data_IF_584500586311
#
_entry.id   IF_584500586311
#
_cell.length_a   1.000
_cell.length_b   1.000
_cell.length_c   1.000
_cell.angle_alpha   90.00
_cell.angle_beta   90.00
_cell.angle_gamma   90.00
#
_symmetry.space_group_name_H-M   'P 1'
#
loop_
_entity.id
_entity.type
_entity.pdbx_description
1 polymer ?
#
# COMPACT_ATOMS: atom_id res chain seq x y z
N UNK A 1 7.43 -8.51 -24.30
CA UNK A 1 7.21 -9.70 -23.36
C UNK A 1 8.15 -10.64 -22.68
N UNK A 2 9.38 -10.42 -21.81
CA UNK A 2 9.87 -11.39 -21.56
C UNK A 2 9.53 -12.56 -20.80
N UNK A 3 9.60 -13.69 -21.20
CA UNK A 3 9.60 -14.80 -20.20
C UNK A 3 10.45 -15.53 -19.69
N UNK A 4 10.59 -15.03 -18.29
CA UNK A 4 11.52 -15.64 -17.40
C UNK A 4 11.05 -16.83 -16.76
N UNK A 5 12.44 -17.72 -17.10
CA UNK A 5 12.06 -19.14 -16.63
C UNK A 5 12.28 -19.16 -15.49
N UNK A 6 10.98 -19.38 -14.69
CA UNK A 6 11.45 -20.38 -13.00
C UNK A 6 12.53 -21.37 -13.26
N UNK A 7 13.57 -21.01 -12.12
CA UNK A 7 14.45 -22.09 -11.86
C UNK A 7 14.21 -23.38 -11.51
N UNK A 8 13.79 -24.75 -12.51
CA UNK A 8 12.95 -25.87 -12.17
C UNK A 8 14.32 -26.86 -11.35
N UNK A 9 15.08 -26.15 -10.63
CA UNK A 9 15.91 -27.11 -9.20
C UNK A 9 15.72 -26.46 -8.41
N UNK A 10 15.71 -28.07 -7.42
CA UNK A 10 15.04 -28.33 -5.93
C UNK A 10 15.72 -27.10 -5.28
N UNK A 11 14.84 -25.92 -5.32
CA UNK A 11 15.31 -25.22 -3.94
C UNK A 11 15.47 -26.07 -2.70
N UNK A 12 16.63 -26.08 -2.39
CA UNK A 12 16.67 -26.89 -1.07
C UNK A 12 16.45 -25.40 -0.06
N UNK A 13 15.55 -26.01 0.94
CA UNK A 13 15.01 -24.91 2.01
C UNK A 13 16.48 -24.79 2.64
N UNK A 14 16.59 -23.76 2.58
CA UNK A 14 17.58 -22.81 3.55
C UNK A 14 16.95 -22.04 4.34
N UNK A 15 17.02 -22.41 5.99
CA UNK A 15 16.15 -21.66 7.20
C UNK A 15 16.30 -20.06 6.56
N UNK A 16 15.75 -19.16 7.17
CA UNK A 16 15.73 -18.04 7.11
C UNK A 16 16.91 -17.57 7.76
N UNK A 17 17.72 -16.53 7.90
CA UNK A 17 19.01 -16.17 8.74
C UNK A 17 17.60 -14.94 9.70
N UNK A 18 18.57 -15.49 11.01
CA UNK A 18 18.23 -14.24 12.31
C UNK A 18 17.85 -13.18 11.67
N UNK A 19 18.93 -12.54 10.74
CA UNK A 19 18.98 -11.26 9.92
C UNK A 19 17.92 -11.12 9.31
N UNK A 20 17.22 -11.82 8.43
CA UNK A 20 16.13 -11.51 7.68
C UNK A 20 14.83 -11.43 8.36
N UNK A 21 14.22 -12.56 8.98
CA UNK A 21 13.66 -12.77 10.29
C UNK A 21 12.71 -11.23 11.30
N UNK A 22 14.69 -10.79 11.57
CA UNK A 22 14.24 -9.61 12.50
C UNK A 22 13.81 -8.54 10.94
N UNK A 23 14.24 -8.53 10.21
CA UNK A 23 14.35 -7.69 9.06
C UNK A 23 12.45 -7.26 8.40
N UNK A 24 12.22 -8.80 8.27
CA UNK A 24 10.95 -8.64 8.26
C UNK A 24 9.79 -8.33 9.25
N UNK A 25 10.05 -8.44 10.81
CA UNK A 25 9.66 -7.86 11.87
C UNK A 25 9.57 -6.51 11.76
N UNK A 26 10.76 -5.86 11.79
CA UNK A 26 10.74 -4.75 11.76
C UNK A 26 10.18 -3.74 10.41
N UNK A 27 10.39 -4.16 9.15
CA UNK A 27 9.57 -3.85 8.31
C UNK A 27 8.20 -3.86 8.32
N UNK A 28 7.29 -5.08 8.69
CA UNK A 28 5.95 -5.21 9.41
C UNK A 28 5.80 -4.00 10.44
N UNK A 29 6.04 -3.74 11.63
CA UNK A 29 5.96 -3.15 12.68
C UNK A 29 6.10 -1.32 12.17
N UNK A 30 6.89 -1.02 11.16
CA UNK A 30 7.13 0.24 10.06
C UNK A 30 5.78 0.38 9.85
N UNK A 31 5.12 -0.48 9.24
CA UNK A 31 4.14 -0.59 7.91
C UNK A 31 2.89 -0.87 8.98
N UNK A 32 2.70 -1.44 10.02
CA UNK A 32 1.67 -1.05 11.03
C UNK A 32 1.65 0.48 11.87
N UNK A 33 2.91 0.75 11.80
CA UNK A 33 2.83 2.02 12.96
C UNK A 33 2.21 3.23 11.56
N UNK A 34 2.28 3.38 10.53
CA UNK A 34 2.26 3.87 9.49
C UNK A 34 0.62 4.04 9.17
N UNK A 35 0.23 2.88 8.68
CA UNK A 35 -1.27 2.21 9.41
C UNK A 35 -2.10 3.10 10.05
N UNK A 36 -2.01 2.67 11.29
CA UNK A 36 -2.35 3.33 12.46
C UNK A 36 -2.21 4.55 12.73
N UNK A 37 -1.60 5.34 12.00
CA UNK A 37 -1.26 7.00 11.74
C UNK A 37 -2.58 7.27 11.20
N UNK A 38 -2.36 6.79 9.93
CA UNK A 38 -3.58 7.00 8.85
C UNK A 38 -5.18 6.56 9.06
N UNK A 39 -4.65 5.19 9.72
CA UNK A 39 -6.55 5.19 10.09
C UNK A 39 -7.24 6.17 11.55
N UNK A 40 -6.26 6.55 12.23
CA UNK A 40 -6.44 7.67 13.84
C UNK A 40 -6.82 9.19 13.04
N UNK A 41 -5.96 9.41 11.88
CA UNK A 41 -6.21 10.47 11.61
C UNK A 41 -7.42 10.61 10.75
N UNK A 42 -8.13 9.37 9.63
CA UNK A 42 -9.06 9.76 9.34
C UNK A 42 -10.64 9.62 10.28
N UNK A 43 -9.99 8.55 11.47
CA UNK A 43 -11.58 8.82 12.51
C UNK A 43 -11.28 10.31 12.81
N UNK A 44 -10.38 10.80 13.81
CA UNK A 44 -10.55 11.96 13.98
C UNK A 44 -11.66 12.70 13.02
N UNK A 45 -10.84 12.62 11.91
CA UNK A 45 -11.69 13.48 11.02
C UNK A 45 -13.26 13.27 10.28
N UNK A 46 -13.91 12.05 11.13
CA UNK A 46 -14.98 11.45 10.89
C UNK A 46 -15.70 12.22 12.04
N UNK A 47 -15.41 11.86 13.28
CA UNK A 47 -16.07 12.78 14.59
C UNK A 47 -15.97 13.92 14.18
N UNK A 48 -14.61 14.89 14.14
CA UNK A 48 -14.96 16.07 13.80
C UNK A 48 -15.83 17.01 12.83
N UNK A 49 -16.71 15.79 12.16
CA UNK A 49 -18.18 16.22 11.51
C UNK A 49 -19.18 16.67 12.26
N UNK A 50 -19.07 15.67 13.82
CA UNK A 50 -20.12 16.05 14.90
C UNK A 50 -19.97 17.55 15.61
N UNK A 51 -18.43 17.34 15.90
CA UNK A 51 -17.84 18.74 16.85
C UNK A 51 -17.84 19.81 16.06
N UNK A 52 -18.43 20.69 16.67
CA UNK A 52 -18.74 22.01 16.36
C UNK A 52 -17.45 22.68 17.02
N UNK A 53 -16.28 22.82 16.85
CA UNK A 53 -14.95 23.26 17.17
C UNK A 53 -13.83 22.78 16.51
N UNK A 54 -14.25 23.45 15.14
CA UNK A 54 -12.41 24.60 15.14
C UNK A 54 -12.40 24.93 13.49
N UNK A 55 -12.36 26.03 13.12
CA UNK A 55 -12.16 26.20 12.02
C UNK A 55 -10.83 25.45 11.23
N UNK A 56 -10.80 24.54 10.88
CA UNK A 56 -9.36 23.98 10.00
C UNK A 56 -9.31 24.75 8.79
N UNK A 57 -7.96 25.22 9.21
CA UNK A 57 -7.46 26.23 7.82
C UNK A 57 -7.44 25.56 6.87
N UNK A 58 -8.26 26.49 6.08
CA UNK A 58 -8.96 25.97 4.58
C UNK A 58 -7.34 26.10 3.36
N UNK A 59 -6.88 24.98 3.38
CA UNK A 59 -5.85 24.56 2.39
C UNK A 59 -6.17 24.56 0.95
N UNK A 60 -5.58 25.02 -0.10
CA UNK A 60 -5.72 25.22 -1.30
C UNK A 60 -5.90 23.30 -1.80
N UNK A 61 -7.08 23.45 -2.48
CA UNK A 61 -7.06 21.68 -2.72
C UNK A 61 -5.54 21.03 -3.05
N UNK A 62 -4.89 21.52 -4.40
CA UNK A 62 -3.85 21.13 -4.44
C UNK A 62 -3.31 20.60 -2.99
N UNK A 63 -3.42 21.47 -2.41
CA UNK A 63 -2.28 20.81 -1.15
C UNK A 63 -2.59 19.70 -0.46
N UNK A 64 -3.78 19.44 -0.35
CA UNK A 64 -4.54 17.97 0.31
C UNK A 64 -4.34 17.34 -0.63
N UNK A 65 -4.18 17.38 -2.04
CA UNK A 65 -3.89 16.29 -2.82
C UNK A 65 -2.61 15.51 -2.85
N UNK A 66 -1.70 16.51 -2.44
CA UNK A 66 -0.30 16.42 -2.86
C UNK A 66 0.09 15.53 -1.42
N UNK A 67 -0.80 15.88 -0.58
CA UNK A 67 -0.65 15.81 1.21
C UNK A 67 -1.11 14.04 0.96
N UNK A 68 -2.51 13.77 0.38
CA UNK A 68 -2.91 12.25 -0.21
C UNK A 68 -1.38 11.42 -0.47
N UNK A 69 -1.38 12.11 -2.23
CA UNK A 69 -0.12 11.52 -2.96
C UNK A 69 1.15 11.10 -1.70
N UNK A 70 1.90 11.81 -1.05
CA UNK A 70 2.88 11.42 -0.17
C UNK A 70 2.41 10.27 0.80
N UNK A 71 0.97 10.70 1.28
CA UNK A 71 0.40 9.43 2.43
C UNK A 71 0.28 8.03 1.46
N UNK A 72 -0.13 7.95 0.59
CA UNK A 72 -0.19 6.73 -0.80
C UNK A 72 1.15 6.21 -0.89
N UNK A 73 2.22 7.20 -1.23
CA UNK A 73 3.53 7.01 -1.40
C UNK A 73 4.46 6.12 -0.34
N UNK A 74 4.13 6.54 0.67
CA UNK A 74 4.88 6.66 2.01
C UNK A 74 4.52 4.92 2.98
N UNK A 75 3.00 4.33 2.17
CA UNK A 75 2.05 3.31 2.27
C UNK A 75 3.22 2.21 1.32
N UNK A 76 2.97 2.64 -0.12
CA UNK A 76 3.63 1.76 -1.03
C UNK A 76 4.94 1.51 -0.85
N UNK A 77 5.87 2.55 -0.57
CA UNK A 77 7.11 2.25 -0.29
C UNK A 77 7.49 1.43 1.34
N UNK A 78 6.70 1.22 2.50
CA UNK A 78 6.61 0.44 3.53
C UNK A 78 6.19 -0.84 2.89
N UNK A 79 5.38 -1.10 2.45
CA UNK A 79 4.96 -2.24 2.08
C UNK A 79 6.03 -2.84 0.80
N UNK A 80 6.62 -2.42 0.04
CA UNK A 80 7.41 -2.23 -1.00
C UNK A 80 8.51 -3.28 0.18
N UNK A 81 9.24 -2.57 0.83
CA UNK A 81 10.26 -2.61 1.88
C UNK A 81 9.64 -3.97 2.77
N UNK A 82 8.69 -4.33 3.12
CA UNK A 82 8.25 -5.81 3.61
C UNK A 82 8.14 -6.78 2.87
N UNK A 83 7.79 -6.33 1.13
CA UNK A 83 7.24 -7.68 0.42
C UNK A 83 9.42 -8.13 -0.13
N UNK A 84 10.04 -7.29 -0.02
CA UNK A 84 11.38 -7.61 -0.17
C UNK A 84 11.76 -8.11 1.50
N UNK A 85 11.38 -7.90 2.15
CA UNK A 85 11.97 -8.36 3.62
C UNK A 85 11.34 -10.57 3.58
N UNK A 86 10.24 -10.20 3.13
CA UNK A 86 9.33 -11.37 2.96
C UNK A 86 10.05 -12.29 1.92
N UNK A 87 10.60 -12.01 0.39
CA UNK A 87 11.22 -12.35 -0.23
C UNK A 87 12.72 -12.92 0.05
N UNK A 88 13.74 -12.31 0.80
CA UNK A 88 15.05 -12.98 1.48
C UNK A 88 14.02 -13.95 2.27
N UNK A 89 13.29 -13.85 3.38
CA UNK A 89 12.88 -15.21 4.24
C UNK A 89 12.84 -16.18 3.16
N UNK A 90 12.09 -15.83 2.16
CA UNK A 90 11.44 -17.08 1.45
C UNK A 90 12.92 -18.24 0.79
N UNK A 91 14.01 -17.26 0.69
CA UNK A 91 15.66 -17.40 -0.01
C UNK A 91 15.43 -16.72 -1.02
N UNK A 92 15.14 -15.90 -1.90
CA UNK A 92 15.35 -14.98 -2.87
C UNK A 92 16.71 -14.52 -2.81
N UNK A 93 17.47 -15.14 -4.22
CA UNK A 93 18.75 -14.99 -4.03
C UNK A 93 19.37 -13.30 -3.96
N UNK A 94 20.28 -12.55 -3.78
CA UNK A 94 20.69 -11.11 -4.22
C UNK A 94 20.46 -10.68 -5.42
N UNK A 95 20.70 -11.26 -6.31
CA UNK A 95 20.40 -10.95 -7.91
C UNK A 95 18.81 -10.56 -8.27
N UNK A 96 18.04 -11.35 -7.79
CA UNK A 96 16.83 -11.57 -7.47
C UNK A 96 16.19 -10.21 -6.98
N UNK A 97 16.67 -10.01 -5.53
CA UNK A 97 16.13 -8.65 -4.58
C UNK A 97 16.64 -7.65 -5.57
N UNK A 98 17.72 -7.27 -6.35
CA UNK A 98 17.97 -6.07 -6.89
C UNK A 98 17.27 -5.92 -7.91
N UNK A 99 16.72 -6.65 -8.81
CA UNK A 99 15.66 -6.57 -9.89
C UNK A 99 14.55 -5.72 -9.03
N UNK A 100 13.83 -6.81 -7.37
CA UNK A 100 12.84 -5.99 -7.02
C UNK A 100 13.27 -4.59 -6.62
N UNK A 101 14.22 -4.38 -5.73
CA UNK A 101 14.58 -2.59 -5.31
C UNK A 101 14.44 -1.85 -6.88
N UNK A 102 15.02 -2.73 -7.79
CA UNK A 102 14.24 -1.58 -9.20
C UNK A 102 12.64 -1.36 -9.47
N UNK A 103 11.83 -2.61 -8.53
CA UNK A 103 10.22 -2.56 -8.93
C UNK A 103 9.64 -1.46 -8.42
N UNK A 104 9.19 -0.39 -8.71
CA UNK A 104 8.38 0.77 -8.14
C UNK A 104 6.81 -0.17 -8.32
N UNK A 105 6.43 -1.45 -8.36
CA UNK A 105 5.45 -1.96 -8.58
C UNK A 105 4.95 -3.47 -7.66
N UNK A 106 4.50 -2.52 -6.37
CA UNK A 106 3.98 -3.13 -5.03
C UNK A 106 3.30 -4.33 -5.49
N UNK A 107 1.86 -4.27 -6.67
CA UNK A 107 1.12 -5.19 -7.02
C UNK A 107 2.37 -6.49 -7.78
N UNK A 108 3.17 -5.83 -8.30
CA UNK A 108 3.96 -6.88 -9.14
C UNK A 108 4.55 -7.54 -8.16
N UNK A 109 5.46 -7.06 -7.13
CA UNK A 109 6.09 -7.94 -6.05
C UNK A 109 5.16 -8.79 -5.02
N UNK A 110 4.14 -8.34 -4.55
CA UNK A 110 3.07 -8.97 -4.20
C UNK A 110 2.74 -10.31 -4.77
N UNK A 111 2.79 -10.13 -6.43
CA UNK A 111 2.12 -11.38 -7.01
C UNK A 111 3.06 -12.43 -6.91
N UNK A 112 4.31 -12.09 -7.19
CA UNK A 112 5.59 -12.91 -6.77
C UNK A 112 6.18 -13.60 -5.76
N UNK A 113 5.30 -13.05 -4.59
CA UNK A 113 5.60 -13.86 -3.23
C UNK A 113 4.17 -14.66 -3.11
N UNK A 114 3.20 -14.25 -3.53
CA UNK A 114 1.96 -15.11 -3.33
C UNK A 114 2.24 -16.23 -4.45
N UNK A 115 2.84 -16.31 -5.77
CA UNK A 115 3.39 -17.31 -6.46
C UNK A 115 4.05 -18.32 -5.79
N UNK A 116 5.35 -17.97 -5.08
CA UNK A 116 5.97 -18.49 -4.11
C UNK A 116 5.41 -18.72 -2.73
N UNK A 117 4.30 -18.77 -2.46
CA UNK A 117 3.74 -18.81 -1.32
C UNK A 117 2.94 -19.49 -1.52
N UNK A 118 2.69 -19.98 -2.82
CA UNK A 118 0.97 -20.93 -4.05
C UNK A 118 -0.26 -20.32 -3.09
N UNK A 119 -0.30 -18.94 -2.58
CA UNK A 119 -1.57 -18.74 -2.11
C UNK A 119 -1.56 -17.20 -2.38
N UNK A 120 -3.23 -16.93 -3.20
CA UNK A 120 -3.83 -15.65 -3.72
C UNK A 120 -3.81 -14.87 -2.72
N UNK A 121 -3.60 -13.56 -2.85
CA UNK A 121 -5.04 -12.35 -1.88
C UNK A 121 -5.44 -11.56 -3.17
N UNK A 122 -6.86 -11.26 -3.30
CA UNK A 122 -7.28 -10.64 -3.78
C UNK A 122 -7.02 -9.03 -3.95
N UNK A 123 -6.03 -8.53 -3.60
CA UNK A 123 -4.98 -7.40 -3.11
C UNK A 123 -4.52 -6.61 -4.38
N UNK A 124 -4.47 -7.36 -5.43
CA UNK A 124 -3.99 -6.80 -6.55
C UNK A 124 -4.36 -6.01 -7.42
N UNK A 125 -5.89 -5.80 -7.41
CA UNK A 125 -6.24 -5.38 -8.02
C UNK A 125 -6.80 -3.48 -7.23
N UNK A 126 -6.80 -3.91 -5.97
CA UNK A 126 -6.97 -2.32 -5.21
C UNK A 126 -5.56 -1.83 -5.30
N UNK A 127 -4.71 -2.48 -4.74
CA UNK A 127 -3.34 -2.09 -4.83
C UNK A 127 -3.04 -1.40 -6.30
N UNK A 128 -3.63 -1.84 -7.85
CA UNK A 128 -3.50 -1.42 -9.00
C UNK A 128 -3.73 0.10 -8.90
N UNK A 129 -5.46 0.16 -8.30
CA UNK A 129 -5.84 1.55 -8.01
C UNK A 129 -5.27 2.56 -7.39
N UNK A 130 -4.98 2.30 -6.44
CA UNK A 130 -3.92 2.80 -5.04
C UNK A 130 -3.02 3.42 -6.22
N UNK A 131 -1.98 2.71 -6.72
CA UNK A 131 -0.94 2.80 -7.43
C UNK A 131 -1.27 4.13 -8.78
N UNK A 132 -2.63 3.96 -9.32
CA UNK A 132 -3.09 5.16 -9.65
C UNK A 132 -3.65 6.35 -9.20
N UNK A 133 -3.98 5.98 -8.56
CA UNK A 133 -4.19 7.56 -6.86
C UNK A 133 -2.77 8.18 -6.69
N UNK A 134 -1.95 7.68 -6.59
CA UNK A 134 -0.64 8.14 -5.84
C UNK A 134 0.33 8.85 -7.15
N UNK A 135 -0.10 8.31 -8.76
CA UNK A 135 0.43 8.74 -9.92
C UNK A 135 0.05 9.97 -9.93
N UNK A 136 -1.65 9.75 -9.84
CA UNK A 136 -2.21 11.37 -10.03
C UNK A 136 -2.13 12.33 -9.21
N UNK A 137 -2.07 11.84 -7.70
CA UNK A 137 -1.75 13.20 -6.61
C UNK A 137 -0.42 13.43 -6.60
N UNK A 138 0.71 12.84 -6.86
CA UNK A 138 1.82 13.32 -7.03
C UNK A 138 2.31 13.83 -8.16
N UNK A 139 1.29 13.99 -8.93
CA UNK A 139 1.23 15.33 -10.58
C UNK A 139 2.08 14.64 -11.84
N UNK A 140 2.21 13.32 -11.51
CA UNK A 140 3.21 12.26 -12.54
C UNK A 140 2.52 11.88 -13.54
N UNK A 141 1.26 12.41 -13.52
CA UNK A 141 0.03 12.09 -14.65
C UNK A 141 -0.35 13.51 -15.48
N UNK A 142 -0.21 13.41 -16.50
CA UNK A 142 -1.27 14.81 -16.80
C UNK A 142 -2.99 14.29 -16.37
N UNK A 143 -3.56 15.51 -15.93
CA UNK A 143 -4.63 15.52 -15.50
C UNK A 143 -5.93 14.47 -15.50
N UNK A 144 -5.96 13.24 -14.48
CA UNK A 144 -6.80 12.07 -15.25
C UNK A 144 -8.48 13.16 -15.22
N UNK A 145 -9.25 12.45 -15.93
CA UNK A 145 -10.60 12.33 -16.05
C UNK A 145 -11.06 12.48 -14.65
N UNK A 146 -12.51 13.15 -14.06
CA UNK A 146 -12.74 12.92 -12.71
C UNK A 146 -13.10 11.34 -12.52
N UNK A 147 -13.79 11.25 -13.96
CA UNK A 147 -14.80 9.46 -14.07
C UNK A 147 -14.10 8.55 -12.96
N UNK A 148 -12.62 8.80 -14.09
CA UNK A 148 -11.55 7.68 -13.60
C UNK A 148 -11.01 7.75 -12.10
N UNK A 149 -10.69 9.10 -11.16
CA UNK A 149 -10.03 9.26 -10.32
C UNK A 149 -10.94 8.78 -9.55
N UNK A 150 -12.49 8.87 -9.61
CA UNK A 150 -13.62 8.26 -8.88
C UNK A 150 -14.06 6.64 -8.74
N UNK A 151 -13.49 5.93 -10.21
CA UNK A 151 -13.47 4.38 -10.18
C UNK A 151 -12.14 4.08 -9.38
N UNK A 152 -11.44 4.63 -9.55
CA UNK A 152 -9.92 4.47 -8.73
C UNK A 152 -10.00 4.46 -7.05
N UNK A 153 -10.60 5.45 -6.51
CA UNK A 153 -11.46 5.34 -5.15
C UNK A 153 -12.39 4.43 -4.86
N UNK A 154 -13.37 4.65 -5.65
CA UNK A 154 -14.12 2.89 -5.86
C UNK A 154 -13.84 1.78 -5.29
N UNK A 155 -12.46 1.77 -6.19
CA UNK A 155 -11.90 0.16 -6.31
C UNK A 155 -10.54 0.39 -5.58
N UNK A 156 -10.15 0.93 -4.93
CA UNK A 156 -9.50 1.12 -3.34
C UNK A 156 -9.83 1.65 -2.16
N UNK A 157 -10.97 1.95 -1.99
CA UNK A 157 -12.05 1.31 -0.85
C UNK A 157 -12.75 0.52 -1.08
N UNK A 158 -13.42 -0.44 -1.85
CA UNK A 158 -13.74 -1.91 -1.93
C UNK A 158 -15.08 -1.60 -1.14
N UNK A 159 -15.79 -1.25 -1.80
CA UNK A 159 -16.84 -0.65 -1.25
C UNK A 159 -17.17 -0.07 0.16
N UNK A 160 -16.73 0.45 1.08
CA UNK A 160 -16.73 1.52 2.02
C UNK A 160 -17.58 2.12 2.17
N UNK A 161 -18.63 2.34 2.80
CA UNK A 161 -19.75 3.75 2.57
C UNK A 161 -18.83 4.78 3.09
N UNK A 162 -18.73 5.23 2.07
CA UNK A 162 -18.38 6.89 2.40
C UNK A 162 -18.42 7.58 0.77
N UNK A 163 -18.47 8.83 0.96
CA UNK A 163 -18.97 9.29 -0.27
C UNK A 163 -17.27 9.39 -1.06
N UNK A 164 -17.01 9.45 -2.47
CA UNK A 164 -15.44 9.53 -2.87
C UNK A 164 -15.01 10.56 -3.30
N UNK A 165 -13.60 10.58 -2.53
CA UNK A 165 -13.39 11.83 -3.16
C UNK A 165 -13.31 12.28 -4.56
N UNK A 166 -13.19 13.51 -4.87
CA UNK A 166 -13.48 14.57 -5.96
C UNK A 166 -12.33 15.24 -6.23
N UNK A 167 -11.95 16.13 -7.48
CA UNK A 167 -10.98 16.80 -7.62
C UNK A 167 -11.00 17.99 -6.50
N UNK A 168 -11.71 18.64 -5.74
CA UNK A 168 -11.98 19.59 -5.04
C UNK A 168 -12.11 18.98 -3.43
N UNK A 169 -12.15 17.52 -3.23
CA UNK A 169 -12.15 16.83 -1.76
C UNK A 169 -11.43 17.58 -1.01
N UNK A 170 -12.24 17.74 0.77
CA UNK A 170 -11.82 18.35 1.23
C UNK A 170 -10.49 17.07 2.50
N UNK A 171 -9.23 18.18 3.25
CA UNK A 171 -8.67 16.53 3.63
C UNK A 171 -9.38 15.85 4.21
N UNK A 172 -10.30 16.08 5.20
CA UNK A 172 -11.46 15.16 6.01
C UNK A 172 -11.96 13.91 4.76
N UNK A 173 -12.16 14.47 3.91
CA UNK A 173 -12.78 13.11 2.85
C UNK A 173 -11.44 12.42 2.55
N UNK A 174 -10.31 13.08 2.33
CA UNK A 174 -9.19 12.17 1.99
C UNK A 174 -8.74 11.31 2.63
N UNK A 175 -8.39 12.06 4.25
CA UNK A 175 -7.88 11.15 5.61
C UNK A 175 -8.85 9.96 5.75
N UNK A 176 -10.51 10.61 5.77
CA UNK A 176 -10.81 9.11 5.74
C UNK A 176 -10.28 7.95 4.58
N UNK A 177 -10.80 8.59 3.16
CA UNK A 177 -10.20 7.25 2.24
C UNK A 177 -8.73 6.61 2.83
N UNK A 178 -8.22 7.90 3.09
CA UNK A 178 -6.66 7.17 3.23
C UNK A 178 -6.59 6.29 4.58
N UNK A 179 -7.56 6.26 5.77
CA UNK A 179 -7.59 5.64 6.52
C UNK A 179 -8.22 4.01 6.36
N UNK A 180 -9.12 4.12 5.50
CA UNK A 180 -9.98 2.96 4.88
C UNK A 180 -8.15 1.95 4.11
N UNK A 181 -7.83 3.17 3.06
CA UNK A 181 -6.77 2.41 2.19
C UNK A 181 -5.58 1.44 3.26
N UNK A 182 -5.46 2.32 4.35
CA UNK A 182 -4.50 2.00 5.67
C UNK A 182 -4.92 0.97 5.70
N UNK A 183 -6.16 0.61 6.59
CA UNK A 183 -6.45 -0.69 6.95
C UNK A 183 -6.49 -1.93 6.42
N UNK A 184 -6.55 -1.88 4.98
CA UNK A 184 -6.52 -2.85 3.97
C UNK A 184 -4.67 -3.57 3.48
N UNK A 185 -4.03 -2.30 3.73
CA UNK A 185 -2.41 -2.19 4.01
C UNK A 185 -1.80 -3.08 5.23
N UNK A 186 -3.17 -2.78 6.26
CA UNK A 186 -2.41 -3.62 7.62
C UNK A 186 -3.28 -5.12 7.78
N UNK A 187 -4.12 -5.13 7.13
CA UNK A 187 -4.92 -6.81 6.85
C UNK A 187 -3.97 -7.15 6.36
N UNK A 188 -3.42 -6.62 4.95
CA UNK A 188 -1.86 -7.77 3.80
C UNK A 188 -1.53 -7.66 4.36
N UNK A 189 0.10 -7.15 5.46
CA UNK A 189 0.90 -7.43 5.97
C UNK A 189 0.30 -8.25 7.01
N UNK A 190 -0.40 -8.17 8.22
CA UNK A 190 -0.62 -9.41 8.74
C UNK A 190 -0.88 -10.76 8.53
N UNK A 191 -1.70 -10.66 7.03
CA UNK A 191 -1.75 -11.91 6.46
C UNK A 191 -0.85 -12.82 5.89
N UNK A 192 0.49 -11.93 5.15
CA UNK A 192 1.92 -11.86 4.78
C UNK A 192 2.36 -12.38 5.93
N UNK A 193 2.76 -12.04 7.24
CA UNK A 193 3.90 -11.90 7.98
C UNK A 193 3.28 -13.23 8.87
N UNK A 194 2.07 -13.61 9.25
CA UNK A 194 1.38 -14.86 9.63
C UNK A 194 1.74 -15.94 8.61
N UNK A 195 1.56 -16.02 7.33
CA UNK A 195 2.37 -16.91 6.28
C UNK A 195 3.74 -17.57 6.48
N UNK A 196 4.70 -16.27 6.88
CA UNK A 196 5.84 -16.43 6.47
C UNK A 196 6.68 -16.98 7.64
N UNK A 197 6.10 -16.23 8.91
CA UNK A 197 6.64 -16.33 9.78
C UNK A 197 5.74 -17.52 11.20
N UNK A 198 4.94 -18.05 10.78
CA UNK A 198 4.04 -19.23 11.33
C UNK A 198 4.05 -20.38 10.47
#
# INVERSE_FOLDING_TARGET
MGDYPLPRDGLAFTPPSASALAALQQAQANLRDGCQFLIRDGQAHADAHTAITRPTPAYPPAFNQRRAGNALRELDRMLAIMLEACAWVLGASAHQLDVWDHWQDTSGKLRRIEAITRQTSHGTRRLHAIARLRRHYAAESKGLPQATLMRDWACALDGADMALPDTHASWGQLAKGLGVIANFYLGLSERLADRILG
#
